data_IF_073502868022
#
_entry.id   IF_073502868022
#
_cell.length_a   1.000
_cell.length_b   1.000
_cell.length_c   1.000
_cell.angle_alpha   90.00
_cell.angle_beta   90.00
_cell.angle_gamma   90.00
#
_symmetry.space_group_name_H-M   'P 1'
#
loop_
_entity.id
_entity.type
_entity.pdbx_description
1 polymer ?
#
# COMPACT_ATOMS: atom_id res chain seq x y z
N UNK A 1 -40.34 -16.35 -17.80
CA UNK A 1 -39.09 -15.89 -17.91
C UNK A 1 -38.32 -14.49 -18.55
N UNK A 2 -38.99 -13.48 -18.69
CA UNK A 2 -38.99 -11.81 -18.63
C UNK A 2 -38.52 -11.15 -16.73
N UNK A 3 -38.65 -11.74 -16.29
CA UNK A 3 -39.30 -11.17 -14.60
C UNK A 3 -37.67 -10.79 -14.32
N UNK A 4 -36.52 -11.92 -14.77
CA UNK A 4 -35.24 -12.20 -14.75
C UNK A 4 -34.21 -10.57 -14.67
N UNK A 5 -34.85 -10.03 -16.02
CA UNK A 5 -33.75 -9.37 -16.78
C UNK A 5 -34.26 -8.01 -16.17
N UNK A 6 -35.37 -7.45 -15.78
CA UNK A 6 -35.38 -6.32 -15.25
C UNK A 6 -34.94 -5.93 -14.22
N UNK A 7 -34.69 -6.76 -13.02
CA UNK A 7 -34.10 -6.94 -11.87
C UNK A 7 -32.60 -7.04 -12.31
N UNK A 8 -31.98 -7.42 -13.18
CA UNK A 8 -30.68 -7.10 -13.74
C UNK A 8 -29.99 -5.63 -14.08
N UNK A 9 -30.78 -5.55 -14.99
CA UNK A 9 -31.03 -3.94 -15.76
C UNK A 9 -31.03 -2.67 -14.72
N UNK A 10 -32.20 -3.21 -13.48
CA UNK A 10 -32.30 -2.16 -12.81
C UNK A 10 -31.06 -2.13 -11.30
N UNK A 11 -30.76 -3.43 -11.25
CA UNK A 11 -29.20 -3.58 -10.55
C UNK A 11 -27.93 -2.75 -11.26
N UNK A 12 -27.74 -3.08 -12.41
CA UNK A 12 -26.39 -2.69 -13.54
C UNK A 12 -26.51 -0.72 -13.38
N UNK A 13 -27.83 -0.40 -13.86
CA UNK A 13 -28.17 1.48 -13.82
C UNK A 13 -27.73 1.93 -12.26
N UNK A 14 -27.72 0.81 -11.11
CA UNK A 14 -27.77 1.61 -9.80
C UNK A 14 -26.14 1.89 -9.63
N UNK A 15 -25.43 0.05 -10.02
CA UNK A 15 -23.87 0.19 -10.33
C UNK A 15 -23.18 1.11 -10.86
N UNK A 16 -23.44 1.34 -12.28
CA UNK A 16 -22.83 2.39 -13.16
C UNK A 16 -23.10 3.77 -12.72
N UNK A 17 -24.52 3.89 -11.72
CA UNK A 17 -24.61 5.67 -11.23
C UNK A 17 -23.28 6.35 -10.34
N UNK A 18 -23.37 4.95 -9.80
CA UNK A 18 -22.38 4.92 -8.23
C UNK A 18 -20.89 4.90 -8.88
N UNK A 19 -20.79 4.26 -9.76
CA UNK A 19 -18.76 4.28 -10.25
C UNK A 19 -18.68 5.90 -11.15
N UNK A 20 -20.04 6.51 -12.02
CA UNK A 20 -19.70 7.37 -12.80
C UNK A 20 -19.13 8.67 -11.90
N UNK A 21 -19.98 8.84 -10.74
CA UNK A 21 -19.54 9.80 -9.60
C UNK A 21 -18.15 9.45 -8.37
N UNK A 22 -17.81 8.06 -8.48
CA UNK A 22 -16.56 7.84 -7.53
C UNK A 22 -15.17 7.94 -8.48
N UNK A 23 -15.07 8.52 -9.43
CA UNK A 23 -13.93 8.94 -10.12
C UNK A 23 -14.00 10.57 -9.81
N UNK A 24 -14.74 11.21 -9.86
CA UNK A 24 -14.27 12.97 -10.38
C UNK A 24 -14.71 13.23 -8.90
N UNK A 25 -14.71 12.80 -7.79
CA UNK A 25 -14.80 13.50 -6.66
C UNK A 25 -13.22 14.24 -6.01
N UNK A 26 -13.65 14.92 -4.90
CA UNK A 26 -12.47 16.31 -4.37
C UNK A 26 -10.64 15.12 -4.32
N UNK A 27 -11.24 13.82 -4.32
CA UNK A 27 -9.81 12.84 -3.89
C UNK A 27 -9.37 12.26 -5.61
N UNK A 28 -10.07 12.41 -6.65
CA UNK A 28 -10.06 12.52 -7.74
C UNK A 28 -9.00 13.57 -8.62
N UNK A 29 -9.24 14.81 -8.17
CA UNK A 29 -8.48 15.84 -8.40
C UNK A 29 -6.90 15.85 -7.50
N UNK A 30 -6.96 15.69 -6.38
CA UNK A 30 -5.71 15.32 -5.69
C UNK A 30 -5.12 14.06 -6.42
N UNK A 31 -5.15 13.39 -6.43
CA UNK A 31 -4.42 12.05 -7.10
C UNK A 31 -4.41 12.34 -8.35
N UNK A 32 -5.16 13.07 -9.19
CA UNK A 32 -4.35 13.87 -10.50
C UNK A 32 -3.12 15.01 -10.17
N UNK A 33 -3.23 15.50 -9.07
CA UNK A 33 -2.33 16.50 -8.92
C UNK A 33 -0.88 15.89 -8.40
N UNK A 34 -0.49 14.37 -7.63
CA UNK A 34 0.16 13.98 -7.23
C UNK A 34 1.13 13.67 -8.19
N UNK A 35 2.43 13.71 -8.29
CA UNK A 35 3.50 13.93 -8.97
C UNK A 35 4.03 12.28 -8.99
N UNK A 36 3.85 11.89 -9.79
CA UNK A 36 4.29 10.29 -10.29
C UNK A 36 5.51 10.19 -10.17
N UNK A 37 6.52 9.49 -9.35
CA UNK A 37 7.96 9.80 -8.82
C UNK A 37 8.89 9.10 -9.99
N UNK A 38 9.47 9.28 -10.37
CA UNK A 38 10.90 9.27 -11.34
C UNK A 38 11.27 7.57 -10.75
N UNK A 39 11.76 6.91 -11.67
CA UNK A 39 12.31 5.87 -11.26
C UNK A 39 13.59 5.60 -10.55
N UNK A 40 14.02 6.90 -11.07
CA UNK A 40 15.36 7.01 -10.23
C UNK A 40 15.45 7.57 -8.90
N UNK A 41 14.55 8.50 -8.71
CA UNK A 41 13.99 8.93 -7.03
C UNK A 41 13.72 7.64 -6.34
N UNK A 42 12.56 7.01 -6.83
CA UNK A 42 12.35 5.43 -6.26
C UNK A 42 13.26 4.83 -5.92
N UNK A 43 14.07 4.14 -6.62
CA UNK A 43 15.42 3.56 -6.36
C UNK A 43 16.03 4.44 -5.43
N UNK A 44 16.48 5.44 -5.31
CA UNK A 44 17.64 6.11 -4.19
C UNK A 44 16.63 5.95 -2.69
N UNK A 45 15.34 6.38 -2.83
CA UNK A 45 14.51 6.16 -1.73
C UNK A 45 14.37 4.50 -0.83
N UNK A 46 14.59 3.51 -1.70
CA UNK A 46 14.05 2.17 -1.47
C UNK A 46 15.06 1.98 -1.45
N UNK A 47 16.44 2.22 -1.74
CA UNK A 47 17.88 1.51 -1.43
C UNK A 47 17.88 2.18 0.52
N UNK A 48 18.19 3.67 0.01
CA UNK A 48 18.20 3.98 1.77
C UNK A 48 17.36 4.02 2.85
N UNK A 49 16.23 3.72 2.42
CA UNK A 49 15.33 2.95 3.62
C UNK A 49 15.51 1.34 3.78
N UNK A 50 16.46 0.73 2.65
CA UNK A 50 16.27 -0.54 2.58
C UNK A 50 17.62 -1.26 3.55
N UNK A 51 18.35 -0.18 3.31
CA UNK A 51 19.97 -0.35 4.13
C UNK A 51 19.57 0.45 5.51
N UNK A 52 18.76 1.13 6.00
CA UNK A 52 18.16 1.58 6.97
C UNK A 52 17.41 0.58 7.82
N UNK A 53 16.44 -0.29 7.62
CA UNK A 53 16.18 -1.69 8.10
C UNK A 53 17.01 -2.70 8.12
N UNK A 54 18.26 -3.33 7.41
CA UNK A 54 18.56 -4.10 7.82
C UNK A 54 19.94 -3.62 8.63
N UNK A 55 20.29 -2.43 8.78
CA UNK A 55 21.33 -1.93 10.17
C UNK A 55 20.21 -1.84 11.77
N UNK A 56 19.16 -1.22 11.49
CA UNK A 56 18.29 -1.39 12.40
C UNK A 56 18.20 -2.66 12.62
N UNK A 57 17.90 -3.92 12.27
CA UNK A 57 17.39 -5.64 12.10
C UNK A 57 18.78 -5.83 13.23
N UNK A 58 19.98 -5.52 12.09
CA UNK A 58 20.90 -6.34 13.04
C UNK A 58 21.79 -5.83 14.19
N UNK A 59 21.04 -4.67 14.47
CA UNK A 59 21.76 -3.65 15.80
C UNK A 59 20.39 -4.65 16.71
N UNK A 60 19.22 -4.71 16.76
CA UNK A 60 18.21 -5.20 17.42
C UNK A 60 18.66 -6.69 17.29
N UNK A 61 19.10 -7.16 16.60
CA UNK A 61 19.47 -8.81 16.52
C UNK A 61 20.88 -9.11 17.17
N UNK A 62 22.14 -7.96 17.22
CA UNK A 62 23.39 -8.10 18.31
C UNK A 62 22.80 -8.24 19.30
N UNK A 63 21.76 -7.08 19.84
CA UNK A 63 21.67 -7.01 21.31
C UNK A 63 20.74 -8.01 21.75
N UNK A 64 20.06 -8.79 21.10
CA UNK A 64 19.01 -9.80 21.67
C UNK A 64 20.13 -11.15 21.78
N UNK A 65 20.95 -11.42 20.21
CA UNK A 65 21.77 -12.16 20.59
C UNK A 65 23.00 -11.96 21.74
N UNK A 66 23.54 -11.08 21.91
CA UNK A 66 24.41 -11.03 23.08
C UNK A 66 23.52 -11.31 24.07
N UNK A 67 22.44 -10.78 24.61
CA UNK A 67 21.73 -10.91 26.22
C UNK A 67 21.06 -12.56 26.34
N UNK A 68 20.93 -13.37 24.67
CA UNK A 68 20.71 -14.54 25.37
C UNK A 68 21.88 -15.35 24.91
N UNK A 69 22.65 -15.25 24.55
CA UNK A 69 24.18 -15.96 24.73
C UNK A 69 25.38 -15.55 26.13
N UNK A 70 25.07 -14.35 26.58
CA UNK A 70 25.80 -14.03 27.98
C UNK A 70 25.62 -14.65 29.09
N UNK A 71 23.85 -15.57 29.12
CA UNK A 71 23.76 -16.12 30.69
C UNK A 71 23.82 -17.82 29.99
N UNK A 72 24.58 -18.08 29.03
CA UNK A 72 24.60 -19.37 29.28
C UNK A 72 26.06 -19.42 29.29
N UNK A 73 27.07 -18.51 29.10
CA UNK A 73 28.38 -18.56 29.13
C UNK A 73 29.09 -18.10 30.85
N UNK A 74 27.97 -17.78 31.61
CA UNK A 74 28.44 -17.54 32.90
C UNK A 74 27.17 -18.15 33.59
#
# INVERSE_FOLDING_TARGET
MSTENSKVEGFQDKIESKFRNIGKGKYGRIIKMARTPTPEEYRKTVTITGIGIIVLGAVGFGIMWLMTYLPTYF
#
